data_IF_791642424256
#
_entry.id   IF_791642424256
#
_cell.length_a   1.000
_cell.length_b   1.000
_cell.length_c   1.000
_cell.angle_alpha   90.00
_cell.angle_beta   90.00
_cell.angle_gamma   90.00
#
_symmetry.space_group_name_H-M   'P 1'
#
loop_
_entity.id
_entity.type
_entity.pdbx_description
1 polymer ?
#
# COMPACT_ATOMS: atom_id res chain seq x y z
N UNK A 1 0.88 -2.05 -28.14
CA UNK A 1 0.96 -2.84 -26.98
C UNK A 1 0.61 -3.85 -27.24
N UNK A 2 1.26 -4.82 -26.76
CA UNK A 2 0.56 -6.00 -26.40
C UNK A 2 -0.50 -6.25 -25.77
N UNK A 3 -1.30 -6.97 -26.10
CA UNK A 3 -2.52 -7.18 -24.57
C UNK A 3 -1.62 -8.44 -24.19
N UNK A 4 -2.05 -8.43 -22.76
CA UNK A 4 -1.57 -10.28 -22.57
C UNK A 4 -3.37 -10.59 -21.57
N UNK A 5 -3.21 -11.35 -21.28
CA UNK A 5 -4.67 -12.12 -20.69
C UNK A 5 -3.82 -12.06 -19.42
N UNK A 6 -4.96 -11.55 -18.62
CA UNK A 6 -4.99 -11.61 -16.88
C UNK A 6 -4.13 -12.62 -16.56
N UNK A 7 -4.70 -14.15 -16.73
CA UNK A 7 -4.56 -15.47 -16.53
C UNK A 7 -2.83 -15.61 -16.74
N UNK A 8 -2.31 -15.29 -18.05
CA UNK A 8 -1.34 -15.67 -18.48
C UNK A 8 -0.33 -15.03 -17.83
N UNK A 9 -0.53 -13.53 -17.25
CA UNK A 9 0.12 -12.37 -16.98
C UNK A 9 0.46 -12.76 -14.97
N UNK A 10 -0.87 -13.35 -14.36
CA UNK A 10 -0.30 -14.40 -13.00
C UNK A 10 0.66 -15.39 -13.09
N UNK A 11 0.45 -16.12 -14.22
CA UNK A 11 1.65 -17.11 -14.35
C UNK A 11 2.65 -16.51 -14.11
N UNK A 12 2.61 -16.09 -15.51
CA UNK A 12 4.13 -15.51 -15.64
C UNK A 12 4.92 -14.63 -13.78
N UNK A 13 4.16 -13.58 -13.58
CA UNK A 13 4.40 -12.94 -12.07
C UNK A 13 4.93 -14.20 -11.52
N UNK A 14 4.09 -15.27 -10.92
CA UNK A 14 4.14 -16.09 -9.95
C UNK A 14 4.90 -17.18 -10.48
N UNK A 15 5.12 -17.41 -11.83
CA UNK A 15 6.68 -18.07 -12.13
C UNK A 15 8.51 -17.18 -11.73
N UNK A 16 8.13 -15.81 -12.06
CA UNK A 16 9.16 -14.62 -11.98
C UNK A 16 9.25 -15.04 -10.36
N UNK A 17 8.17 -14.62 -9.61
CA UNK A 17 8.68 -14.41 -8.20
C UNK A 17 9.43 -15.75 -7.50
N UNK A 18 8.96 -17.40 -7.86
CA UNK A 18 9.05 -18.70 -7.62
C UNK A 18 10.86 -18.93 -7.70
N UNK A 19 11.59 -18.21 -8.86
CA UNK A 19 12.50 -18.31 -9.93
C UNK A 19 13.36 -17.24 -8.73
N UNK A 20 12.85 -15.94 -7.60
CA UNK A 20 13.03 -15.40 -7.25
C UNK A 20 13.40 -16.09 -5.10
N UNK A 21 13.01 -17.44 -5.20
CA UNK A 21 12.36 -17.56 -3.96
C UNK A 21 11.44 -17.72 -2.86
N UNK A 22 10.50 -17.29 -3.95
CA UNK A 22 9.14 -17.34 -3.00
C UNK A 22 8.22 -18.94 -3.20
N UNK A 23 7.57 -19.35 -2.23
CA UNK A 23 7.09 -20.67 -2.46
C UNK A 23 5.66 -19.99 -3.37
N UNK A 24 5.16 -21.55 -3.61
CA UNK A 24 4.28 -21.24 -4.91
C UNK A 24 3.06 -20.52 -4.46
N UNK A 25 2.43 -20.46 -2.69
CA UNK A 25 1.43 -20.26 -2.55
C UNK A 25 1.65 -18.60 -2.05
N UNK A 26 3.11 -17.92 -1.55
CA UNK A 26 3.54 -16.65 -1.03
C UNK A 26 3.05 -16.01 -3.13
N UNK A 27 4.10 -16.63 -3.92
CA UNK A 27 3.61 -15.95 -5.52
C UNK A 27 2.52 -16.18 -6.07
N UNK A 28 1.64 -17.01 -6.11
CA UNK A 28 0.72 -16.67 -6.19
C UNK A 28 -0.48 -15.50 -5.64
N UNK A 29 -0.07 -15.50 -4.13
CA UNK A 29 -1.01 -14.20 -3.52
C UNK A 29 -0.35 -12.88 -4.13
N UNK A 30 0.75 -13.07 -4.40
CA UNK A 30 1.25 -11.33 -5.24
C UNK A 30 1.32 -11.71 -6.37
N UNK A 31 0.85 -12.51 -6.81
CA UNK A 31 0.85 -12.16 -8.53
C UNK A 31 -0.69 -11.72 -8.45
N UNK A 32 -1.75 -12.41 -7.72
CA UNK A 32 -3.15 -12.32 -7.88
C UNK A 32 -3.26 -11.54 -7.38
N UNK A 33 -3.22 -10.61 -6.28
CA UNK A 33 -3.15 -9.07 -6.12
C UNK A 33 -2.45 -8.02 -6.56
N UNK A 34 -1.27 -8.20 -7.29
CA UNK A 34 -1.01 -7.25 -8.16
C UNK A 34 -2.06 -7.41 -9.83
N UNK A 35 -2.60 -8.65 -10.21
CA UNK A 35 -3.16 -8.21 -11.11
C UNK A 35 -4.72 -7.64 -10.95
N UNK A 36 -5.20 -7.62 -9.91
CA UNK A 36 -6.40 -7.34 -8.94
C UNK A 36 -5.79 -5.69 -8.95
N UNK A 37 -4.80 -5.58 -8.62
CA UNK A 37 -4.72 -3.82 -8.87
C UNK A 37 -4.69 -3.74 -10.28
N UNK A 38 -3.99 -3.75 -10.90
CA UNK A 38 -3.95 -3.51 -12.53
C UNK A 38 -5.36 -3.51 -12.78
N UNK A 39 -6.42 -4.48 -12.92
CA UNK A 39 -8.07 -4.65 -13.34
C UNK A 39 -8.62 -3.53 -12.46
N UNK A 40 -8.35 -3.44 -11.55
CA UNK A 40 -9.00 -1.79 -10.77
C UNK A 40 -8.51 -0.63 -11.33
N UNK A 41 -7.80 -0.52 -11.92
CA UNK A 41 -7.16 0.66 -12.39
C UNK A 41 -5.91 1.12 -11.78
N UNK A 42 -5.17 0.91 -10.59
CA UNK A 42 -4.45 0.92 -10.14
C UNK A 42 -3.22 0.66 -10.66
N UNK A 43 -2.21 0.67 -11.74
CA UNK A 43 -0.85 0.23 -12.29
C UNK A 43 0.20 0.49 -11.96
N UNK A 44 -0.06 1.25 -11.02
CA UNK A 44 1.16 1.77 -10.08
C UNK A 44 1.43 0.66 -8.75
N UNK A 45 0.58 -0.29 -8.70
CA UNK A 45 0.37 -1.14 -7.79
C UNK A 45 0.19 -2.37 -8.08
N UNK A 46 0.43 -2.67 -9.16
CA UNK A 46 -0.04 -3.72 -10.01
C UNK A 46 1.29 -4.48 -10.29
N UNK A 47 1.52 -5.00 -11.64
CA UNK A 47 2.72 -6.01 -12.28
C UNK A 47 4.15 -5.25 -12.00
N UNK A 48 3.56 -4.19 -12.76
CA UNK A 48 4.75 -3.43 -12.80
C UNK A 48 5.78 -3.38 -11.41
N UNK A 49 5.42 -3.53 -10.32
CA UNK A 49 6.13 -3.77 -8.92
C UNK A 49 6.87 -5.60 -9.03
N UNK A 50 6.51 -6.10 -9.81
CA UNK A 50 7.18 -7.50 -9.44
C UNK A 50 8.62 -6.80 -9.64
N UNK A 51 9.06 -6.95 -10.59
CA UNK A 51 10.55 -6.39 -10.86
C UNK A 51 11.36 -5.95 -9.62
N UNK A 52 10.38 -5.12 -8.78
CA UNK A 52 11.05 -4.40 -7.55
C UNK A 52 10.74 -5.26 -6.21
N UNK A 53 10.05 -6.33 -6.55
CA UNK A 53 9.78 -7.29 -5.36
C UNK A 53 11.08 -7.88 -5.39
N UNK A 54 11.62 -8.63 -6.67
CA UNK A 54 12.29 -9.40 -6.94
C UNK A 54 13.86 -8.82 -6.38
N UNK A 55 13.96 -7.39 -6.84
CA UNK A 55 15.22 -6.75 -6.55
C UNK A 55 15.66 -6.81 -4.55
N UNK A 56 14.00 -6.60 -4.17
CA UNK A 56 14.08 -6.61 -2.62
C UNK A 56 14.26 -7.50 -1.90
N UNK A 57 14.35 -8.99 -2.82
CA UNK A 57 14.57 -10.23 -2.23
C UNK A 57 15.60 -10.62 -2.35
N UNK A 58 16.48 -10.09 -3.47
CA UNK A 58 17.97 -10.24 -3.42
C UNK A 58 19.06 -9.09 -2.68
N UNK A 59 18.13 -8.31 -2.57
CA UNK A 59 18.81 -7.45 -1.37
C UNK A 59 18.29 -7.52 0.40
N UNK A 60 17.52 -8.65 0.31
CA UNK A 60 17.23 -9.21 1.95
C UNK A 60 16.30 -8.71 2.68
N UNK A 61 15.66 -7.41 1.58
CA UNK A 61 14.39 -6.53 1.78
C UNK A 61 13.22 -7.22 1.98
N UNK A 62 13.36 -8.32 1.21
CA UNK A 62 12.17 -9.03 1.38
C UNK A 62 12.51 -10.51 2.02
N UNK A 63 11.89 -11.34 2.55
CA UNK A 63 12.52 -12.68 3.24
C UNK A 63 11.09 -13.84 2.39
N UNK A 64 11.22 -14.40 1.54
CA UNK A 64 10.77 -15.90 1.05
C UNK A 64 10.55 -16.58 2.08
N UNK A 65 9.44 -16.85 2.59
CA UNK A 65 9.16 -18.12 3.62
C UNK A 65 9.47 -17.51 4.93
N UNK A 66 9.30 -16.48 4.95
CA UNK A 66 9.12 -15.74 6.26
C UNK A 66 8.27 -15.83 7.18
N UNK A 67 8.58 -16.27 8.67
CA UNK A 67 7.24 -16.63 9.88
C UNK A 67 6.39 -15.42 9.99
N UNK A 68 5.12 -16.06 10.18
CA UNK A 68 4.15 -15.06 10.42
C UNK A 68 3.57 -15.53 11.94
N UNK A 69 4.61 -14.61 12.91
CA UNK A 69 4.52 -15.01 14.05
C UNK A 69 3.74 -13.97 14.76
N UNK A 70 2.46 -14.37 15.29
CA UNK A 70 1.95 -14.14 16.51
C UNK A 70 2.36 -13.79 17.75
N UNK A 71 2.58 -12.51 17.68
CA UNK A 71 3.58 -12.50 19.46
C UNK A 71 2.27 -12.01 20.36
N UNK A 72 0.56 -11.87 20.21
CA UNK A 72 -0.14 -11.36 20.60
C UNK A 72 -1.42 -11.71 20.16
N UNK A 73 -1.84 -12.57 20.85
CA UNK A 73 -3.78 -12.93 20.41
C UNK A 73 -4.34 -13.36 21.33
N UNK A 74 -5.47 -12.71 21.25
CA UNK A 74 -6.85 -12.40 21.59
C UNK A 74 -8.18 -13.00 21.54
N UNK A 75 -9.22 -12.64 21.88
CA UNK A 75 -10.02 -13.23 21.36
C UNK A 75 -10.81 -12.31 20.44
N UNK A 76 -10.25 -10.79 20.63
CA UNK A 76 -10.39 -9.69 19.68
C UNK A 76 -9.28 -8.72 18.64
N UNK A 77 -8.12 -9.22 19.70
CA UNK A 77 -7.17 -8.52 19.15
C UNK A 77 -5.95 -9.47 19.00
N UNK A 78 -4.91 -8.74 17.58
CA UNK A 78 -3.51 -9.89 17.28
C UNK A 78 -2.89 -8.77 17.02
N UNK A 79 -1.21 -9.06 17.56
CA UNK A 79 -0.13 -8.40 17.10
C UNK A 79 0.62 -9.40 16.54
N UNK A 80 1.17 -9.39 14.98
CA UNK A 80 1.52 -9.83 14.75
C UNK A 80 2.98 -9.57 14.03
N UNK A 81 4.19 -9.86 14.03
CA UNK A 81 5.28 -10.06 13.22
C UNK A 81 5.66 -11.09 11.99
N UNK A 82 5.62 -10.01 11.15
CA UNK A 82 5.60 -10.44 9.41
C UNK A 82 6.98 -10.83 8.73
N UNK A 83 8.02 -10.53 9.96
CA UNK A 83 9.31 -10.87 9.67
C UNK A 83 10.09 -10.41 8.21
N UNK A 84 9.78 -9.20 7.96
CA UNK A 84 9.81 -9.03 6.71
C UNK A 84 9.16 -9.85 5.38
N UNK A 85 8.91 -10.66 5.87
CA UNK A 85 8.11 -11.52 4.70
C UNK A 85 7.05 -10.87 3.77
N UNK A 86 6.57 -11.22 2.21
CA UNK A 86 5.72 -10.54 1.30
C UNK A 86 4.79 -9.91 2.03
N UNK A 87 4.75 -8.87 1.93
CA UNK A 87 3.85 -7.49 2.59
C UNK A 87 2.23 -8.59 2.11
N UNK A 88 1.79 -8.39 1.25
CA UNK A 88 0.96 -9.04 0.78
C UNK A 88 0.19 -10.89 1.27
N UNK A 89 1.41 -11.36 1.18
CA UNK A 89 0.68 -12.40 2.11
C UNK A 89 0.72 -12.22 3.50
N UNK A 90 0.89 -11.45 4.11
CA UNK A 90 1.59 -11.04 5.42
C UNK A 90 -0.28 -10.89 5.66
N UNK A 91 -0.56 -9.33 4.92
CA UNK A 91 -1.37 -8.31 5.03
C UNK A 91 -3.03 -9.40 4.89
N UNK A 92 -2.93 -10.62 3.53
CA UNK A 92 -3.94 -10.91 3.20
C UNK A 92 -4.15 -11.89 4.18
N UNK A 93 -3.24 -12.32 5.13
CA UNK A 93 -3.40 -13.62 6.49
C UNK A 93 -4.15 -12.92 7.34
N UNK A 94 -3.54 -11.49 7.85
CA UNK A 94 -3.57 -10.66 8.92
C UNK A 94 -5.38 -10.66 8.55
N UNK A 95 -5.90 -10.05 7.85
CA UNK A 95 -7.41 -9.82 7.30
C UNK A 95 -8.11 -11.00 7.53
N UNK A 96 -7.85 -11.82 6.97
CA UNK A 96 -8.63 -13.03 7.16
C UNK A 96 -8.82 -13.78 8.58
N UNK A 97 -7.97 -13.36 9.24
CA UNK A 97 -7.79 -13.84 10.79
C UNK A 97 -8.31 -13.07 11.89
N UNK A 98 -8.88 -11.34 10.96
CA UNK A 98 -9.78 -10.67 11.54
C UNK A 98 -10.74 -10.46 11.39
N UNK A 99 -11.14 -10.74 10.31
CA UNK A 99 -12.51 -11.22 10.19
C UNK A 99 -13.04 -12.63 11.24
N UNK A 100 -12.78 -13.20 10.74
CA UNK A 100 -12.85 -14.51 11.28
C UNK A 100 -13.39 -14.53 13.04
N UNK A 101 -12.23 -13.96 13.54
CA UNK A 101 -12.32 -13.51 14.81
C UNK A 101 -13.65 -12.38 15.05
N UNK A 102 -13.90 -11.37 13.85
CA UNK A 102 -15.23 -10.14 14.33
C UNK A 102 -16.59 -11.12 13.87
N UNK A 103 -16.26 -11.96 13.32
CA UNK A 103 -17.24 -13.19 13.38
C UNK A 103 -18.17 -13.88 14.39
N UNK A 104 -17.12 -13.79 15.17
CA UNK A 104 -17.47 -14.33 16.89
C UNK A 104 -17.65 -13.15 17.76
N UNK A 105 -16.84 -12.01 17.68
CA UNK A 105 -16.31 -11.41 19.06
C UNK A 105 -17.69 -9.57 18.18
N UNK A 106 -18.12 -9.89 16.93
CA UNK A 106 -18.76 -8.44 16.70
C UNK A 106 -17.85 -7.17 16.01
N UNK A 107 -16.37 -7.60 16.83
CA UNK A 107 -15.33 -6.26 16.77
C UNK A 107 -14.20 -6.90 16.78
N UNK A 108 -13.01 -6.93 15.63
CA UNK A 108 -11.76 -7.43 15.76
C UNK A 108 -10.52 -6.61 15.22
N UNK A 109 -9.65 -6.27 15.96
CA UNK A 109 -8.32 -5.36 15.65
C UNK A 109 -7.19 -6.09 15.30
N UNK A 110 -6.56 -5.75 14.37
CA UNK A 110 -5.18 -6.65 13.78
C UNK A 110 -3.90 -5.28 13.79
N UNK A 111 -3.08 -5.42 14.10
CA UNK A 111 -1.60 -4.95 14.30
C UNK A 111 -0.40 -5.51 13.59
N UNK A 112 0.02 -5.27 12.66
CA UNK A 112 1.21 -5.56 11.77
C UNK A 112 2.57 -4.89 11.60
N UNK A 113 3.63 -5.81 12.16
CA UNK A 113 4.78 -4.80 11.90
C UNK A 113 6.23 -5.80 10.87
N UNK A 114 7.07 -5.09 10.84
CA UNK A 114 8.21 -6.22 10.01
C UNK A 114 7.29 -6.30 8.31
N UNK A 115 6.51 -5.68 7.91
CA UNK A 115 5.94 -6.65 6.55
C UNK A 115 6.63 -5.11 5.51
N UNK A 116 6.66 -6.34 4.65
CA UNK A 116 7.14 -5.05 3.36
C UNK A 116 5.77 -4.91 2.42
N UNK A 117 5.87 -4.24 1.30
CA UNK A 117 4.43 -3.54 0.32
C UNK A 117 3.64 -3.79 0.47
N UNK A 118 2.40 -4.03 0.84
CA UNK A 118 1.00 -4.48 0.65
C UNK A 118 0.28 -4.11 -0.76
N UNK A 119 0.75 -3.56 -1.93
CA UNK A 119 -0.10 -3.14 -2.85
C UNK A 119 -1.17 -2.33 -2.62
N UNK A 120 -1.85 -2.26 -3.58
CA UNK A 120 -3.38 -1.84 -3.66
C UNK A 120 -4.56 -2.16 -1.88
N UNK A 121 -3.98 -0.86 -0.78
CA UNK A 121 -4.51 -1.50 0.10
C UNK A 121 -6.05 -1.69 0.15
N UNK A 122 -7.25 -1.42 -0.52
CA UNK A 122 -8.37 -1.34 -0.80
C UNK A 122 -8.65 -3.05 -0.85
N UNK A 123 -7.47 -3.76 -1.46
CA UNK A 123 -7.92 -5.07 -1.34
C UNK A 123 -8.12 -5.71 -0.07
N UNK A 124 -8.12 -5.13 0.75
CA UNK A 124 -7.74 -5.77 2.25
C UNK A 124 -9.58 -5.64 2.53
N UNK A 125 -9.63 -4.06 2.95
CA UNK A 125 -11.47 -4.10 3.43
C UNK A 125 -12.06 -5.08 2.57
N UNK A 126 -12.39 -4.69 1.38
CA UNK A 126 -12.99 -5.51 -0.09
C UNK A 126 -13.50 -6.79 0.95
N UNK A 127 -12.26 -7.71 1.16
CA UNK A 127 -12.23 -8.98 2.00
C UNK A 127 -13.66 -8.88 2.93
N UNK A 128 -13.68 -8.10 3.44
CA UNK A 128 -14.21 -7.30 4.61
C UNK A 128 -15.68 -7.07 4.48
N UNK A 129 -16.03 -6.27 3.42
CA UNK A 129 -17.17 -6.20 2.97
C UNK A 129 -17.96 -7.34 2.08
N UNK A 130 -17.09 -8.47 1.51
CA UNK A 130 -17.67 -9.67 0.91
C UNK A 130 -17.64 -10.60 2.20
N UNK A 131 -17.58 -10.35 3.13
CA UNK A 131 -17.75 -10.86 4.43
C UNK A 131 -18.44 -10.28 5.07
N UNK A 132 -19.29 -9.55 4.58
CA UNK A 132 -20.79 -8.75 5.79
C UNK A 132 -20.41 -7.50 6.42
N UNK A 133 -19.35 -7.54 6.74
CA UNK A 133 -18.69 -6.29 7.60
C UNK A 133 -18.21 -5.19 6.81
N UNK A 134 -17.99 -4.28 8.41
CA UNK A 134 -17.58 -2.86 7.81
C UNK A 134 -15.54 -2.96 7.79
N UNK A 135 -15.21 -3.03 7.21
CA UNK A 135 -13.41 -3.17 7.06
C UNK A 135 -12.60 -2.02 6.93
N UNK A 136 -11.92 -1.78 7.60
CA UNK A 136 -10.60 -1.07 7.38
C UNK A 136 -9.35 -1.11 7.95
N UNK A 137 -8.49 -0.56 7.02
CA UNK A 137 -7.20 -0.85 6.78
C UNK A 137 -6.13 0.49 6.80
N UNK A 138 -5.39 1.00 7.38
CA UNK A 138 -4.12 2.07 7.52
C UNK A 138 -2.93 1.34 7.08
N UNK A 139 -1.59 1.83 6.30
CA UNK A 139 -0.33 1.51 6.45
C UNK A 139 0.72 2.67 6.56
N UNK A 140 1.85 2.47 7.10
CA UNK A 140 2.75 3.27 6.50
C UNK A 140 4.21 2.46 6.72
N UNK A 141 5.08 2.63 6.40
CA UNK A 141 6.15 1.64 5.66
C UNK A 141 7.61 1.86 7.05
N UNK A 142 7.94 1.28 7.31
CA UNK A 142 9.27 1.73 8.38
C UNK A 142 10.38 1.71 7.45
N UNK A 143 10.87 0.74 6.16
CA UNK A 143 11.96 0.76 5.52
C UNK A 143 11.43 1.71 4.21
N UNK A 144 10.21 2.40 4.09
CA UNK A 144 10.41 3.15 2.78
C UNK A 144 10.81 4.50 2.83
N UNK A 145 11.95 5.32 2.17
CA UNK A 145 11.81 6.64 2.36
C UNK A 145 10.68 7.46 2.65
N UNK A 146 10.95 8.20 3.28
CA UNK A 146 9.65 8.99 4.04
C UNK A 146 9.65 10.37 2.85
N UNK A 147 8.53 10.57 2.10
CA UNK A 147 8.08 11.35 1.15
C UNK A 147 7.41 12.39 1.62
N UNK A 148 7.02 12.57 2.55
CA UNK A 148 5.53 13.39 3.45
C UNK A 148 5.97 14.29 4.85
N UNK A 149 5.89 15.64 4.14
CA UNK A 149 5.86 16.30 5.88
C UNK A 149 4.55 16.22 6.82
N UNK A 150 4.56 16.36 7.87
CA UNK A 150 3.49 16.33 8.63
C UNK A 150 3.22 18.25 8.83
N UNK A 151 1.50 18.29 8.70
CA UNK A 151 1.13 19.72 8.90
C UNK A 151 1.85 20.37 9.49
N UNK A 152 1.82 21.99 9.14
CA UNK A 152 2.89 22.79 9.56
C UNK A 152 4.43 22.57 9.58
N UNK A 153 4.97 21.38 9.26
CA UNK A 153 6.71 20.41 9.23
C UNK A 153 6.80 20.59 8.24
N UNK A 154 8.73 20.70 7.91
CA UNK A 154 9.31 21.27 7.10
C UNK A 154 10.29 19.61 6.48
N UNK A 155 10.03 19.24 7.48
CA UNK A 155 11.04 17.44 7.44
C UNK A 155 9.96 16.44 7.34
N UNK A 156 10.44 15.34 5.87
CA UNK A 156 10.00 14.22 5.38
C UNK A 156 9.78 13.04 6.86
N UNK A 157 8.65 12.94 7.08
CA UNK A 157 8.37 12.42 8.16
C UNK A 157 7.73 10.77 7.82
N UNK A 158 6.72 10.76 7.06
CA UNK A 158 5.47 10.41 6.65
C UNK A 158 5.60 9.71 5.35
N UNK A 159 5.50 8.20 5.08
CA UNK A 159 4.89 8.06 3.64
C UNK A 159 3.73 8.46 3.49
N UNK A 160 3.12 7.54 2.11
CA UNK A 160 1.49 8.35 1.38
C UNK A 160 0.92 8.29 2.76
N UNK A 161 1.18 7.04 3.53
CA UNK A 161 0.35 6.67 5.07
C UNK A 161 -1.22 6.79 4.18
N UNK A 162 -1.46 5.94 3.49
CA UNK A 162 -3.45 5.77 3.58
C UNK A 162 -3.72 4.82 4.12
N UNK A 163 -5.66 4.94 3.79
CA UNK A 163 -6.12 4.61 4.38
C UNK A 163 -7.41 3.99 3.52
N UNK A 164 -7.82 2.71 3.71
CA UNK A 164 -8.73 2.58 2.78
C UNK A 164 -9.78 1.43 4.03
N UNK A 165 -10.89 2.01 3.69
CA UNK A 165 -12.47 1.27 4.12
C UNK A 165 -13.31 0.92 3.17
N UNK A 166 -13.95 -0.39 4.03
CA UNK A 166 -15.05 -0.97 2.67
C UNK A 166 -16.49 -1.37 3.69
N UNK A 167 -17.09 -1.50 3.08
CA UNK A 167 -18.06 -1.94 3.48
C UNK A 167 -19.52 -2.44 2.78
N UNK A 168 -20.50 -3.35 2.96
CA UNK A 168 -21.30 -3.98 2.07
C UNK A 168 -22.40 -2.79 1.46
N UNK A 169 -22.92 -3.09 0.42
CA UNK A 169 -23.89 -1.90 -0.14
C UNK A 169 -24.70 -2.43 -0.74
N UNK A 170 -25.85 -1.56 -1.56
CA UNK A 170 -27.27 -2.27 -2.25
C UNK A 170 -26.79 -2.03 -3.70
N UNK A 171 -25.15 -1.42 -3.95
CA UNK A 171 -25.24 -1.11 -5.28
C UNK A 171 -24.80 -2.40 -6.14
N UNK A 172 -24.20 -1.67 -7.30
CA UNK A 172 -23.37 -3.24 -7.81
C UNK A 172 -21.98 -3.22 -6.94
N UNK A 173 -21.69 -3.80 -6.15
CA UNK A 173 -20.20 -4.18 -5.25
C UNK A 173 -20.73 -3.31 -4.23
N UNK A 174 -19.52 -3.47 -3.18
CA UNK A 174 -19.22 -3.09 -1.91
C UNK A 174 -18.92 -1.56 -2.61
N UNK A 175 -19.42 -0.84 -1.35
CA UNK A 175 -18.95 0.78 -0.88
C UNK A 175 -17.71 1.05 -0.50
N UNK A 176 -16.45 1.79 -1.27
CA UNK A 176 -15.26 1.96 -0.28
C UNK A 176 -14.57 3.09 -0.76
N UNK A 177 -13.34 3.24 0.03
CA UNK A 177 -12.26 4.17 -0.09
C UNK A 177 -11.64 3.63 0.05
N UNK A 178 -10.58 4.50 -0.55
CA UNK A 178 -9.32 3.70 -0.61
C UNK A 178 -8.08 4.96 -1.27
N UNK A 179 -7.29 5.79 -0.44
CA UNK A 179 -6.58 7.07 -0.43
C UNK A 179 -5.32 6.86 0.09
N UNK A 180 -4.42 7.88 -0.73
CA UNK A 180 -3.14 8.63 0.31
C UNK A 180 -3.54 9.33 1.10
N UNK A 181 -3.06 9.56 2.31
CA UNK A 181 -3.14 11.02 3.32
C UNK A 181 -2.24 11.91 2.26
N UNK A 182 -1.23 11.78 1.62
CA UNK A 182 -0.65 12.53 1.17
C UNK A 182 -1.59 13.41 0.16
N UNK A 183 -0.87 15.07 -0.24
CA UNK A 183 -1.55 15.79 -1.28
C UNK A 183 -1.48 15.30 -2.46
N UNK A 184 -0.74 14.98 -2.80
CA UNK A 184 0.01 13.82 -4.45
C UNK A 184 0.69 12.55 -3.89
N UNK A 185 0.45 11.74 -5.13
CA UNK A 185 1.59 11.09 -4.68
C UNK A 185 2.66 10.84 -5.49
N UNK A 186 4.10 10.85 -5.41
CA UNK A 186 4.95 11.27 -5.70
C UNK A 186 5.46 10.61 -7.60
N UNK A 187 4.60 9.47 -7.97
CA UNK A 187 4.60 9.36 -9.09
C UNK A 187 4.09 10.44 -10.32
N UNK A 188 2.98 11.08 -9.49
CA UNK A 188 2.19 12.35 -10.20
C UNK A 188 3.26 13.13 -10.55
N UNK A 189 4.24 13.75 -9.35
CA UNK A 189 4.88 14.50 -9.25
C UNK A 189 6.44 14.37 -10.40
N UNK A 190 6.77 13.23 -10.74
CA UNK A 190 7.98 12.71 -11.56
C UNK A 190 7.05 12.21 -13.29
N UNK A 191 5.95 12.36 -12.99
CA UNK A 191 5.24 12.12 -14.58
C UNK A 191 5.46 13.92 -15.00
N UNK A 192 4.50 14.88 -14.42
CA UNK A 192 4.95 15.82 -14.32
C UNK A 192 6.24 16.55 -14.94
N UNK A 193 7.69 16.05 -14.07
CA UNK A 193 8.83 16.26 -14.07
C UNK A 193 9.19 15.51 -15.90
N UNK A 194 9.04 14.53 -15.90
CA UNK A 194 9.43 14.03 -17.37
C UNK A 194 8.73 14.20 -18.54
N UNK A 195 7.49 15.42 -18.30
CA UNK A 195 6.99 15.91 -19.21
C UNK A 195 7.36 17.40 -19.30
N UNK A 196 8.10 17.74 -18.40
CA UNK A 196 8.56 19.50 -18.30
C UNK A 196 7.68 20.54 -18.23
N UNK A 197 6.55 20.11 -17.46
CA UNK A 197 5.58 20.45 -16.79
C UNK A 197 5.29 20.81 -15.19
N UNK A 198 4.60 22.22 -15.33
CA UNK A 198 4.65 22.70 -13.48
C UNK A 198 3.78 21.72 -13.05
N UNK A 199 3.67 21.60 -11.79
CA UNK A 199 2.83 20.83 -10.85
C UNK A 199 2.08 22.38 -10.00
N UNK A 200 0.63 21.66 -9.46
CA UNK A 200 -0.49 22.72 -9.25
C UNK A 200 0.24 23.03 -7.58
N UNK A 201 0.08 24.37 -7.30
CA UNK A 201 -0.03 24.77 -5.67
C UNK A 201 -0.31 23.98 -4.77
N UNK A 202 0.07 23.43 -3.63
CA UNK A 202 -0.20 22.99 -2.42
C UNK A 202 0.15 21.66 -2.16
N UNK A 203 1.06 20.79 -3.69
CA UNK A 203 1.87 19.78 -3.72
C UNK A 203 2.35 19.18 -3.26
N UNK A 204 3.85 19.99 -3.09
CA UNK A 204 5.27 20.12 -2.44
C UNK A 204 5.80 21.22 -2.00
N UNK A 205 6.71 20.81 -1.09
CA UNK A 205 7.58 22.27 -0.45
C UNK A 205 8.76 22.06 -1.33
N UNK A 206 9.18 23.15 -1.06
CA UNK A 206 11.02 23.26 -2.01
C UNK A 206 11.83 22.57 -0.29
N UNK A 207 13.23 22.31 -0.94
CA UNK A 207 14.20 22.24 0.21
C UNK A 207 14.30 23.42 1.49
N UNK A 208 14.11 24.35 0.98
CA UNK A 208 13.71 25.07 2.03
C UNK A 208 12.36 25.64 3.13
N UNK A 209 11.56 24.40 2.64
CA UNK A 209 10.21 24.52 3.35
C UNK A 209 9.00 25.05 2.76
N UNK A 210 9.56 26.28 1.72
CA UNK A 210 8.53 26.92 0.82
C UNK A 210 7.58 26.37 0.12
N UNK A 211 6.59 27.15 -0.38
CA UNK A 211 5.35 26.56 -1.72
C UNK A 211 5.80 26.28 -2.83
N UNK A 212 5.85 24.99 -3.64
CA UNK A 212 6.46 25.10 -4.97
C UNK A 212 6.08 24.59 -5.74
N UNK A 213 5.69 24.82 -7.43
CA UNK A 213 5.05 24.65 -8.24
C UNK A 213 6.47 23.56 -9.37
N UNK A 214 7.24 23.56 -8.92
CA UNK A 214 8.73 23.04 -9.74
C UNK A 214 8.38 21.50 -9.62
N UNK A 215 8.36 20.69 -10.08
CA UNK A 215 8.63 19.24 -9.62
C UNK A 215 9.73 18.72 -9.64
N UNK A 216 10.79 19.43 -9.84
CA UNK A 216 12.38 19.01 -9.60
C UNK A 216 12.59 19.13 -8.27
N UNK A 217 12.56 20.37 -7.58
CA UNK A 217 12.51 20.32 -5.74
C UNK A 217 11.77 18.78 -5.43
N UNK A 218 11.07 18.58 -5.80
CA UNK A 218 10.74 17.37 -5.02
C UNK A 218 12.32 16.12 -4.91
N UNK A 219 12.75 15.88 -5.68
CA UNK A 219 14.07 15.17 -6.07
C UNK A 219 15.17 15.89 -5.32
N UNK A 220 15.07 17.35 -5.07
CA UNK A 220 16.38 18.58 -4.45
C UNK A 220 16.18 18.41 -3.04
N UNK A 221 15.65 17.78 -2.40
CA UNK A 221 14.91 17.97 -0.90
C UNK A 221 13.57 18.04 -0.34
N UNK A 222 13.08 18.63 -1.64
CA UNK A 222 11.67 19.02 -1.02
C UNK A 222 10.73 18.06 -0.81
N UNK A 223 9.47 18.23 -0.50
CA UNK A 223 8.72 17.19 0.48
C UNK A 223 6.92 17.42 -0.65
N UNK A 224 6.54 16.54 -0.35
CA UNK A 224 5.13 16.40 -0.64
C UNK A 224 4.27 17.08 0.74
N UNK A 225 3.48 17.31 0.69
CA UNK A 225 2.05 18.17 1.70
C UNK A 225 1.64 16.69 1.81
N UNK A 226 0.66 17.04 3.58
CA UNK A 226 -0.70 16.06 3.63
C UNK A 226 -1.60 16.34 3.10
N UNK A 227 -2.38 15.72 2.65
CA UNK A 227 -4.00 15.72 2.36
C UNK A 227 -4.29 17.42 3.47
N UNK A 228 -4.89 18.09 2.45
CA UNK A 228 -5.54 19.54 3.10
C UNK A 228 -4.65 20.40 2.69
N UNK A 229 -3.23 20.62 1.89
CA UNK A 229 -2.22 21.23 2.20
C UNK A 229 -2.19 22.15 2.91
N UNK A 230 -2.08 23.73 2.70
CA UNK A 230 -1.72 25.05 3.75
C UNK A 230 -2.97 24.95 4.32
N UNK A 231 -4.51 24.43 4.25
CA UNK A 231 -5.46 24.78 4.91
C UNK A 231 -5.41 24.16 6.13
N UNK A 232 -4.65 23.09 6.20
CA UNK A 232 -4.33 21.30 7.00
C UNK A 232 -5.97 20.67 6.84
N UNK A 233 -5.75 19.55 7.38
CA UNK A 233 -6.48 18.69 7.54
C UNK A 233 -7.17 18.38 8.90
N UNK A 234 -7.87 18.86 9.31
CA UNK A 234 -8.69 18.41 10.70
C UNK A 234 -8.24 16.87 11.42
N UNK A 235 -7.62 16.84 12.36
CA UNK A 235 -7.04 15.54 12.85
C UNK A 235 -5.93 14.77 12.27
N UNK A 236 -5.33 15.58 11.39
CA UNK A 236 -4.58 14.19 10.58
C UNK A 236 -3.02 15.31 10.32
#
# INVERSE_FOLDING_TARGET
MPTIMPDQLEEIASQLLQGAGASADEASTVARLSIGANLAGHDSHGIIQIPTYIDRVDRGHIVPGAEFELLKDTPTTTVIDGHWGFGYVVAERAMKMTIEKARTQNVAATTVHRQSHIGRLASYPLMGAEADMIAMITADSGRSAKGVVPFGGREKRLGTNPIAIAMPSNLDGPFFIDMATSAVAGGKVNLAKARGQDIPEGWILDKNGDPSTNPNDLGEGGAILPLGGDQGHKGY
#
